data_IF_468300488501
#
_entry.id   IF_468300488501
#
_cell.length_a   1.000
_cell.length_b   1.000
_cell.length_c   1.000
_cell.angle_alpha   90.00
_cell.angle_beta   90.00
_cell.angle_gamma   90.00
#
_symmetry.space_group_name_H-M   'P 1'
#
loop_
_entity.id
_entity.type
_entity.pdbx_description
1 polymer ?
#
# COMPACT_ATOMS: atom_id res chain seq x y z
N UNK A 1 4.09 -20.59 -7.94
CA UNK A 1 4.36 -20.04 -9.21
C UNK A 1 3.86 -20.00 -10.20
N UNK A 2 3.32 -19.43 -10.81
CA UNK A 2 2.52 -19.42 -12.35
C UNK A 2 3.69 -19.22 -13.36
N UNK A 3 3.76 -19.56 -14.72
CA UNK A 3 4.02 -19.69 -15.89
C UNK A 3 4.27 -18.41 -16.39
N UNK A 4 5.10 -18.09 -17.69
CA UNK A 4 4.80 -16.83 -18.25
C UNK A 4 3.32 -16.93 -19.17
N UNK A 5 3.09 -18.07 -19.67
CA UNK A 5 1.98 -18.33 -20.73
C UNK A 5 0.61 -18.27 -19.50
N UNK A 6 0.69 -18.94 -18.61
CA UNK A 6 -0.30 -18.89 -17.62
C UNK A 6 -1.03 -17.49 -17.30
N UNK A 7 -0.23 -16.40 -16.55
CA UNK A 7 -0.21 -15.32 -16.38
C UNK A 7 -0.46 -14.18 -17.31
N UNK A 8 -0.04 -14.52 -18.49
CA UNK A 8 -0.71 -14.02 -20.08
C UNK A 8 -2.40 -14.17 -20.32
N UNK A 9 -2.48 -15.92 -19.76
CA UNK A 9 -3.99 -16.72 -20.42
C UNK A 9 -4.74 -15.74 -18.91
N UNK A 10 -4.18 -15.83 -18.00
CA UNK A 10 -4.90 -14.83 -16.81
C UNK A 10 -5.33 -13.61 -17.17
N UNK A 11 -4.50 -12.73 -17.94
CA UNK A 11 -5.14 -11.10 -17.74
C UNK A 11 -5.86 -11.18 -19.05
N UNK A 12 -5.70 -11.92 -20.22
CA UNK A 12 -6.39 -11.27 -21.54
C UNK A 12 -7.71 -12.09 -21.45
N UNK A 13 -7.59 -13.21 -20.25
CA UNK A 13 -9.53 -13.53 -20.13
C UNK A 13 -10.34 -12.76 -19.01
N UNK A 14 -8.94 -12.27 -17.87
CA UNK A 14 -10.11 -11.56 -16.97
C UNK A 14 -10.22 -10.02 -17.38
N UNK A 15 -9.04 -9.40 -18.35
CA UNK A 15 -8.92 -8.27 -17.77
C UNK A 15 -8.84 -7.55 -19.91
N UNK A 16 -10.11 -7.82 -20.19
CA UNK A 16 -10.14 -8.13 -21.75
C UNK A 16 -9.68 -5.90 -22.68
N UNK A 17 -10.09 -4.87 -21.84
CA UNK A 17 -9.89 -4.03 -21.65
C UNK A 17 -8.09 -3.58 -21.45
N UNK A 18 -7.49 -4.51 -21.29
CA UNK A 18 -6.36 -4.21 -21.31
C UNK A 18 -5.20 -4.34 -22.52
N UNK A 19 -4.75 -3.44 -22.91
CA UNK A 19 -4.04 -3.12 -24.24
C UNK A 19 -2.56 -3.86 -24.79
N UNK A 20 -2.05 -5.11 -24.69
CA UNK A 20 -0.84 -6.20 -24.29
C UNK A 20 -0.20 -5.27 -25.85
N UNK A 21 0.85 -4.88 -25.26
CA UNK A 21 2.33 -4.39 -25.48
C UNK A 21 3.87 -4.85 -25.49
N UNK A 22 3.91 -5.65 -27.01
CA UNK A 22 4.93 -6.56 -26.93
C UNK A 22 6.53 -5.25 -26.49
N UNK A 23 7.51 -5.59 -26.01
CA UNK A 23 8.56 -5.32 -25.70
C UNK A 23 9.86 -5.60 -26.34
N UNK A 24 11.03 -5.31 -25.70
CA UNK A 24 12.46 -6.22 -26.19
C UNK A 24 12.44 -7.11 -25.47
N UNK A 25 13.28 -8.25 -25.88
CA UNK A 25 13.62 -9.34 -25.01
C UNK A 25 12.44 -10.30 -24.56
N UNK A 26 11.18 -10.27 -25.70
CA UNK A 26 9.83 -11.43 -24.99
C UNK A 26 9.44 -10.86 -24.16
N UNK A 27 9.33 -9.86 -23.78
CA UNK A 27 8.83 -9.42 -22.59
C UNK A 27 7.14 -8.70 -22.81
N UNK A 28 6.10 -8.42 -21.93
CA UNK A 28 5.14 -8.01 -22.16
C UNK A 28 4.85 -6.52 -21.36
N UNK A 29 3.90 -5.96 -21.75
CA UNK A 29 3.59 -4.52 -20.87
C UNK A 29 1.60 -4.72 -20.70
N UNK A 30 1.28 -4.48 -20.00
CA UNK A 30 -0.57 -4.02 -20.32
C UNK A 30 -0.93 -3.16 -20.26
N UNK A 31 -1.65 -2.26 -20.81
CA UNK A 31 -1.77 -1.06 -20.49
C UNK A 31 -3.35 -1.05 -20.44
N UNK A 32 -3.62 0.35 -19.49
CA UNK A 32 -5.73 0.35 -19.79
C UNK A 32 -5.24 2.04 -20.67
N UNK A 33 -5.42 2.00 -21.55
CA UNK A 33 -5.97 3.06 -22.57
C UNK A 33 -6.65 4.10 -21.89
N UNK A 34 -8.01 3.72 -21.56
CA UNK A 34 -8.67 4.75 -21.19
C UNK A 34 -8.30 5.22 -19.79
N UNK A 35 -7.29 4.81 -18.82
CA UNK A 35 -6.75 5.27 -17.62
C UNK A 35 -7.30 6.77 -17.33
N UNK A 36 -7.77 7.14 -16.56
CA UNK A 36 -8.56 8.65 -16.12
C UNK A 36 -7.16 9.30 -15.25
N UNK A 37 -5.75 8.74 -15.23
CA UNK A 37 -4.78 9.45 -14.61
C UNK A 37 -3.62 9.38 -15.81
N UNK A 38 -2.69 10.05 -15.31
CA UNK A 38 -1.68 10.06 -16.32
C UNK A 38 -1.02 8.73 -16.40
N UNK A 39 -1.18 8.14 -15.91
CA UNK A 39 -0.05 6.48 -15.50
C UNK A 39 -1.40 5.49 -16.28
N UNK A 40 -0.87 4.73 -17.43
CA UNK A 40 -1.89 4.17 -18.01
C UNK A 40 -0.87 2.40 -18.35
N UNK A 41 -0.35 2.22 -17.38
CA UNK A 41 0.70 0.73 -17.48
C UNK A 41 0.34 0.07 -16.08
N UNK A 42 -0.61 -1.03 -16.45
CA UNK A 42 -1.03 -2.24 -15.16
C UNK A 42 0.13 -3.01 -14.49
N UNK A 43 0.32 -3.81 -16.08
CA UNK A 43 1.34 -4.93 -15.72
C UNK A 43 2.56 -4.45 -16.29
N UNK A 44 3.61 -4.70 -16.18
CA UNK A 44 4.85 -3.84 -16.66
C UNK A 44 5.82 -5.22 -16.45
N UNK A 45 7.20 -4.92 -17.36
CA UNK A 45 7.72 -6.00 -18.24
C UNK A 45 7.73 -7.42 -17.70
N UNK A 46 6.60 -7.76 -17.59
CA UNK A 46 6.61 -9.12 -17.67
C UNK A 46 7.37 -10.27 -18.49
N UNK A 47 8.16 -11.28 -17.92
CA UNK A 47 9.39 -11.35 -18.58
C UNK A 47 9.02 -13.03 -18.65
N UNK A 48 9.13 -13.78 -19.76
CA UNK A 48 9.38 -15.33 -19.89
C UNK A 48 9.81 -16.10 -19.07
N UNK A 49 10.11 -15.43 -18.10
CA UNK A 49 10.44 -16.60 -16.95
C UNK A 49 9.50 -16.50 -15.90
N UNK A 50 8.41 -15.63 -15.91
CA UNK A 50 6.78 -15.66 -15.15
C UNK A 50 7.29 -14.22 -14.06
N UNK A 51 8.36 -13.66 -14.24
CA UNK A 51 8.30 -12.43 -13.08
C UNK A 51 7.99 -11.69 -14.02
N UNK A 52 7.03 -10.27 -12.93
CA UNK A 52 6.89 -9.42 -13.95
C UNK A 52 6.22 -8.15 -12.29
N UNK A 53 5.83 -6.98 -13.00
CA UNK A 53 5.69 -6.03 -11.94
C UNK A 53 4.07 -5.57 -12.22
N UNK A 54 3.25 -5.70 -11.23
CA UNK A 54 1.86 -4.73 -11.23
C UNK A 54 1.85 -3.17 -10.47
N UNK A 55 1.38 -2.35 -11.18
CA UNK A 55 1.33 -0.76 -10.81
C UNK A 55 -0.14 -1.12 -9.12
N UNK A 56 0.69 -0.88 -8.15
CA UNK A 56 0.02 -0.79 -7.43
C UNK A 56 -0.57 0.74 -6.41
N UNK A 57 -0.64 1.70 -6.83
CA UNK A 57 -0.83 2.82 -6.02
C UNK A 57 -1.70 3.22 -5.30
N UNK A 58 -2.64 1.63 -5.39
CA UNK A 58 -3.97 1.74 -4.54
C UNK A 58 -3.19 1.41 -3.33
N UNK A 59 -2.30 0.37 -3.55
CA UNK A 59 -1.49 0.14 -2.27
C UNK A 59 -1.21 0.75 -1.03
N UNK A 60 -0.73 0.76 0.13
CA UNK A 60 0.56 0.95 1.41
C UNK A 60 1.57 1.35 0.83
N UNK A 61 2.28 2.13 1.05
CA UNK A 61 3.86 2.10 0.60
C UNK A 61 4.83 0.64 1.31
N UNK A 62 3.95 -0.22 2.16
CA UNK A 62 4.99 -0.70 2.81
C UNK A 62 4.43 -2.31 2.34
N UNK A 63 3.83 -2.31 1.06
CA UNK A 63 2.98 -3.23 0.17
C UNK A 63 3.85 -3.14 -1.31
N UNK A 64 4.10 -1.76 -1.54
CA UNK A 64 4.77 -1.48 -2.76
C UNK A 64 6.36 -0.80 -2.72
N UNK A 65 6.95 -1.01 -4.21
CA UNK A 65 8.19 0.05 -4.25
C UNK A 65 8.10 1.44 -4.08
N UNK A 66 9.24 2.07 -4.41
CA UNK A 66 9.44 3.16 -4.52
C UNK A 66 8.36 3.64 -6.22
N UNK A 67 8.12 3.17 -6.78
CA UNK A 67 7.46 3.11 -8.38
C UNK A 67 6.59 3.04 -8.50
N UNK A 68 5.41 2.55 -6.47
CA UNK A 68 4.39 1.84 -6.56
C UNK A 68 4.01 0.56 -7.77
N UNK A 69 5.27 -0.06 -7.59
CA UNK A 69 5.09 -1.74 -8.29
C UNK A 69 5.16 -2.64 -7.08
N UNK A 70 4.57 -3.81 -7.69
CA UNK A 70 4.52 -4.74 -7.01
C UNK A 70 5.12 -6.17 -7.82
N UNK A 71 6.03 -6.96 -7.11
CA UNK A 71 6.90 -7.82 -7.69
C UNK A 71 5.87 -8.90 -7.98
N UNK A 72 5.40 -9.53 -9.55
CA UNK A 72 4.58 -10.40 -8.84
C UNK A 72 5.05 -11.88 -9.23
N UNK A 73 6.34 -12.20 -9.01
CA UNK A 73 7.20 -13.37 -9.24
C UNK A 73 6.28 -14.78 -8.63
N UNK A 74 6.01 -14.87 -6.97
CA UNK A 74 5.84 -15.67 -6.69
C UNK A 74 3.71 -15.48 -6.14
N UNK A 75 3.36 -14.93 -7.17
CA UNK A 75 2.25 -15.09 -7.13
C UNK A 75 1.09 -15.68 -7.30
N UNK A 76 -0.10 -16.27 -6.80
CA UNK A 76 -1.24 -17.06 -7.73
C UNK A 76 -2.25 -16.70 -8.14
N UNK A 77 -2.90 -17.39 -8.88
CA UNK A 77 -3.72 -16.59 -10.04
C UNK A 77 -4.84 -16.06 -9.06
N UNK A 78 -5.71 -15.96 -8.44
CA UNK A 78 -6.59 -15.32 -7.30
C UNK A 78 -5.49 -14.26 -7.16
N UNK A 79 -4.31 -14.23 -6.54
CA UNK A 79 -3.70 -13.01 -5.72
C UNK A 79 -3.37 -12.38 -6.99
N UNK A 80 -3.20 -12.56 -8.09
CA UNK A 80 -2.82 -11.52 -9.48
C UNK A 80 -4.27 -10.89 -9.84
N UNK A 81 -5.07 -12.03 -10.17
CA UNK A 81 -6.02 -10.94 -10.60
C UNK A 81 -6.85 -9.92 -9.47
N UNK A 82 -6.49 -10.19 -8.30
CA UNK A 82 -7.32 -9.21 -7.19
C UNK A 82 -6.45 -7.60 -7.40
N UNK A 83 -4.75 -8.05 -7.61
CA UNK A 83 -3.92 -6.85 -7.29
C UNK A 83 -4.02 -6.77 -9.03
N UNK A 84 -4.49 -7.12 -10.14
CA UNK A 84 -4.39 -6.19 -10.87
C UNK A 84 -5.97 -4.89 -11.03
N UNK A 85 -7.18 -6.06 -11.08
CA UNK A 85 -8.15 -5.21 -10.44
C UNK A 85 -8.35 -4.27 -9.83
N UNK A 86 -7.35 -4.05 -8.99
CA UNK A 86 -7.33 -3.13 -7.66
C UNK A 86 -6.38 -1.64 -8.12
N UNK A 87 -5.68 -2.37 -9.32
CA UNK A 87 -4.26 -1.36 -10.31
C UNK A 87 -5.87 -0.74 -11.45
N UNK A 88 -6.96 -1.57 -11.91
CA UNK A 88 -7.66 -1.04 -13.09
C UNK A 88 -8.23 -0.15 -12.14
N UNK A 89 -9.48 -0.50 -11.00
CA UNK A 89 -10.32 0.37 -10.42
C UNK A 89 -9.51 1.97 -10.01
N UNK A 90 -8.14 1.51 -9.29
CA UNK A 90 -7.32 3.02 -9.06
C UNK A 90 -7.18 3.62 -9.92
N UNK A 91 -6.78 3.40 -11.44
CA UNK A 91 -6.21 3.79 -12.93
C UNK A 91 -8.17 4.52 -13.77
N UNK A 92 -8.87 3.86 -12.98
CA UNK A 92 -10.03 4.38 -13.77
C UNK A 92 -11.07 5.12 -13.41
N UNK A 93 -10.76 5.27 -11.89
CA UNK A 93 -11.42 5.95 -10.82
C UNK A 93 -10.47 7.67 -11.40
N UNK A 94 -11.34 8.61 -11.16
CA UNK A 94 -11.02 10.16 -11.62
C UNK A 94 -10.19 10.62 -10.29
N UNK A 95 -9.10 11.62 -10.30
CA UNK A 95 -8.10 11.91 -9.74
C UNK A 95 -9.04 12.88 -8.82
N UNK A 96 -9.88 12.01 -7.93
CA UNK A 96 -10.35 12.73 -6.55
C UNK A 96 -9.23 12.94 -6.09
N UNK A 97 -8.89 14.15 -5.96
CA UNK A 97 -7.48 14.48 -4.49
C UNK A 97 -7.90 13.27 -3.58
N UNK A 98 -7.00 12.08 -3.72
CA UNK A 98 -7.16 11.01 -2.47
C UNK A 98 -8.68 11.09 -1.12
N UNK A 99 -9.15 10.97 -1.83
CA UNK A 99 -9.83 10.40 -0.25
C UNK A 99 -9.00 9.69 0.19
N UNK A 100 -8.41 10.03 1.53
CA UNK A 100 -7.97 8.98 2.10
C UNK A 100 -8.94 7.86 2.30
N UNK A 101 -8.31 6.72 2.31
CA UNK A 101 -8.62 5.41 2.74
C UNK A 101 -9.24 5.67 3.87
N UNK A 102 -9.99 5.53 4.73
CA UNK A 102 -10.21 5.76 5.89
C UNK A 102 -9.30 5.49 6.58
N UNK A 103 -8.10 6.44 6.90
CA UNK A 103 -7.29 6.17 8.15
C UNK A 103 -8.05 6.21 8.88
N UNK A 104 -8.23 4.34 9.52
CA UNK A 104 -7.79 4.03 10.76
C UNK A 104 -7.30 5.03 11.99
N UNK A 105 -7.35 6.01 12.16
CA UNK A 105 -6.02 6.57 12.59
C UNK A 105 -5.62 5.59 13.76
N UNK A 106 -4.06 5.83 12.93
CA UNK A 106 -3.45 4.49 13.73
C UNK A 106 -3.12 5.08 15.26
N UNK A 107 -4.03 4.94 16.14
CA UNK A 107 -4.23 4.75 17.16
C UNK A 107 -3.77 4.36 18.32
N UNK A 108 -2.29 4.39 19.09
CA UNK A 108 -1.75 3.66 19.68
C UNK A 108 -2.04 3.65 21.02
N UNK A 109 -2.31 3.01 22.12
CA UNK A 109 -2.41 3.57 23.70
C UNK A 109 -0.81 2.52 24.18
N UNK A 110 -0.44 3.84 24.80
CA UNK A 110 0.62 3.19 25.41
C UNK A 110 0.44 3.77 27.04
N UNK A 111 1.45 2.60 27.99
CA UNK A 111 1.07 2.96 29.23
C UNK A 111 2.42 2.81 30.13
N UNK A 112 3.19 3.64 31.30
CA UNK A 112 4.45 3.36 31.80
C UNK A 112 4.36 4.74 32.54
N UNK A 113 5.52 4.83 32.48
CA UNK A 113 5.88 6.22 33.59
C UNK A 113 5.67 6.15 35.32
N UNK A 114 5.67 7.13 35.65
CA UNK A 114 5.72 6.98 37.51
C UNK A 114 3.40 7.17 37.49
N UNK A 115 3.28 5.93 38.10
CA UNK A 115 1.48 5.74 38.14
C UNK A 115 0.67 5.30 36.96
N UNK A 116 1.53 4.55 36.42
CA UNK A 116 0.96 3.80 35.10
C UNK A 116 -0.58 4.66 34.23
N UNK A 117 0.66 6.29 33.97
CA UNK A 117 -0.27 6.81 33.10
C UNK A 117 -0.55 6.31 31.71
N UNK A 118 -1.34 6.43 30.81
CA UNK A 118 -1.86 6.18 29.14
C UNK A 118 -1.33 7.73 28.51
N UNK A 119 -0.88 7.06 27.66
CA UNK A 119 -0.35 8.49 26.45
C UNK A 119 -1.52 7.39 24.81
N UNK A 120 -1.50 8.23 24.12
CA UNK A 120 -2.55 8.18 22.86
C UNK A 120 -1.82 8.32 21.99
N UNK A 121 -0.90 8.24 20.92
CA UNK A 121 -0.36 8.19 19.71
C UNK A 121 -0.93 8.10 18.39
N UNK A 122 -1.34 9.11 18.19
CA UNK A 122 -2.19 9.27 17.02
C UNK A 122 -1.52 9.93 15.75
N UNK A 123 -2.24 9.62 14.48
CA UNK A 123 -1.58 10.29 13.64
C UNK A 123 -2.57 11.41 12.69
N UNK A 124 -2.12 12.66 13.32
CA UNK A 124 -3.28 13.58 12.49
C UNK A 124 -2.30 14.93 12.00
N UNK A 125 -2.94 15.82 11.50
CA UNK A 125 -2.54 16.91 10.78
C UNK A 125 -0.64 16.67 10.03
N UNK A 126 -1.11 15.78 9.15
CA UNK A 126 0.75 15.12 8.92
C UNK A 126 1.66 14.83 10.12
N UNK A 127 1.25 15.29 11.32
CA UNK A 127 1.92 15.05 12.62
C UNK A 127 1.44 13.37 13.65
N UNK A 128 2.75 12.99 14.35
CA UNK A 128 2.20 12.15 14.55
C UNK A 128 2.19 12.64 16.47
N UNK A 129 1.30 13.08 16.97
CA UNK A 129 0.71 13.56 17.91
C UNK A 129 0.74 12.77 19.23
N UNK A 130 1.11 13.07 20.57
CA UNK A 130 1.09 12.08 21.47
C UNK A 130 0.21 13.13 23.16
N UNK A 131 -0.68 11.92 23.16
CA UNK A 131 -1.71 12.70 23.87
C UNK A 131 -1.68 12.23 25.43
N UNK A 132 -1.67 12.91 26.59
CA UNK A 132 -2.12 12.44 27.87
C UNK A 132 -3.98 12.70 28.03
N UNK A 133 -4.62 12.10 27.86
CA UNK A 133 -6.10 12.29 28.09
C UNK A 133 -6.50 13.12 26.95
N UNK A 134 -6.49 14.71 27.23
CA UNK A 134 -7.01 15.48 26.10
C UNK A 134 -6.39 16.45 25.76
N UNK A 135 -4.89 16.37 26.69
CA UNK A 135 -4.02 17.31 26.69
C UNK A 135 -2.86 16.67 25.49
N UNK A 136 -2.30 17.75 24.58
CA UNK A 136 -1.48 17.20 23.93
C UNK A 136 0.22 17.72 24.23
N UNK A 137 0.38 16.46 24.86
CA UNK A 137 2.02 16.31 25.28
C UNK A 137 3.62 16.48 24.29
N UNK A 138 3.32 16.19 23.27
CA UNK A 138 4.00 16.08 21.81
C UNK A 138 3.52 16.26 20.76
N UNK A 139 4.91 16.76 19.59
CA UNK A 139 4.01 15.99 18.48
C UNK A 139 5.61 15.66 17.39
N UNK A 140 5.90 15.04 16.27
CA UNK A 140 6.93 14.66 16.02
C UNK A 140 6.23 14.30 14.15
N UNK A 141 7.34 15.21 12.99
CA UNK A 141 7.41 14.86 11.80
C UNK A 141 7.35 13.42 11.62
N UNK A 142 7.50 12.32 12.14
CA UNK A 142 7.91 11.04 11.76
C UNK A 142 7.55 10.18 13.56
N UNK A 143 7.08 8.98 12.61
CA UNK A 143 6.52 8.11 13.50
C UNK A 143 7.66 7.08 14.57
N UNK A 144 8.84 7.25 13.62
CA UNK A 144 9.99 6.91 14.77
C UNK A 144 10.33 7.63 15.83
N UNK A 145 10.70 9.09 15.39
CA UNK A 145 10.70 9.91 16.91
C UNK A 145 9.18 9.80 17.46
N UNK A 146 8.71 9.54 17.48
CA UNK A 146 7.10 9.88 18.37
C UNK A 146 7.51 7.83 19.06
N UNK A 147 7.87 7.20 18.65
CA UNK A 147 8.16 5.75 19.01
C UNK A 147 8.84 5.90 20.02
N UNK A 148 9.91 6.69 19.72
CA UNK A 148 11.63 6.54 20.10
C UNK A 148 11.46 7.21 22.01
N UNK A 149 10.54 8.45 21.85
CA UNK A 149 9.90 8.88 23.24
C UNK A 149 9.44 8.54 23.85
N UNK A 150 8.24 7.40 23.31
CA UNK A 150 7.57 6.95 24.31
C UNK A 150 8.10 6.23 24.94
N UNK A 151 9.24 4.78 24.14
CA UNK A 151 10.51 4.09 24.31
C UNK A 151 10.75 4.83 25.96
N UNK A 152 11.65 5.85 25.62
CA UNK A 152 12.66 6.41 26.46
C UNK A 152 12.33 6.61 27.72
N UNK A 153 10.56 7.43 27.91
CA UNK A 153 9.71 7.75 28.88
C UNK A 153 9.51 6.64 29.42
N UNK A 154 9.63 5.39 28.89
CA UNK A 154 8.97 4.02 29.84
C UNK A 154 7.93 3.78 29.16
N UNK A 155 7.24 4.35 28.25
CA UNK A 155 6.16 3.50 28.11
C UNK A 155 6.15 2.20 26.92
N UNK A 156 5.11 1.36 27.03
CA UNK A 156 4.98 0.45 26.47
C UNK A 156 3.79 0.61 25.84
N UNK A 157 3.53 -0.21 24.88
CA UNK A 157 2.42 -0.42 24.00
C UNK A 157 1.92 -1.93 23.94
N UNK A 158 0.01 -1.11 24.56
CA UNK A 158 -0.51 -1.82 24.82
C UNK A 158 -1.14 -2.58 23.35
N UNK A 159 -0.89 -4.25 23.11
CA UNK A 159 -1.73 -4.35 22.52
C UNK A 159 -3.52 -4.24 21.41
N UNK A 160 -3.59 -3.62 20.84
CA UNK A 160 -5.42 -3.66 20.75
C UNK A 160 -5.86 -5.11 20.55
N UNK A 161 -6.47 -5.14 21.75
CA UNK A 161 -7.01 -6.67 22.02
C UNK A 161 -8.64 -6.63 21.25
N UNK A 162 -8.42 -7.15 20.09
CA UNK A 162 -9.83 -7.73 19.55
C UNK A 162 -10.11 -8.88 19.98
N UNK A 163 -11.11 -8.42 20.96
CA UNK A 163 -12.21 -9.43 21.67
C UNK A 163 -11.71 -10.03 23.24
#
# INVERSE_FOLDING_TARGET
>A
MLSFEEKIELIETHFPQLTRKNISLGRVNYHLEDSKRDKKIVVQQLHPNGNGFVYAGHLDRRQKNEKELVNIRDYSSEALISLISGSIDYLSSEESVAAPEPEVPVKETWTGGADNERLLLVHEDELWNIYAGLNLEAAFESYKEAHDYLVEEGFEKIPSSSR
#
